data_IF_561257221798
#
_entry.id   IF_561257221798
#
_cell.length_a   1.000
_cell.length_b   1.000
_cell.length_c   1.000
_cell.angle_alpha   90.00
_cell.angle_beta   90.00
_cell.angle_gamma   90.00
#
_symmetry.space_group_name_H-M   'P 1'
#
loop_
_entity.id
_entity.type
_entity.pdbx_description
1 polymer ?
#
# COMPACT_ATOMS: atom_id res chain seq x y z
N UNK A 1 -41.78 0.06 38.67
CA UNK A 1 -43.14 -0.87 39.80
C UNK A 1 -42.65 -0.38 40.68
N UNK A 2 -43.05 0.67 41.43
CA UNK A 2 -41.93 1.24 42.50
C UNK A 2 -41.97 0.19 44.06
N UNK A 3 -40.95 -0.83 43.65
CA UNK A 3 -41.44 -1.86 44.91
C UNK A 3 -39.76 -1.82 45.72
N UNK A 4 -38.89 -0.96 45.82
CA UNK A 4 -37.23 -1.20 46.65
C UNK A 4 -37.07 -0.47 47.77
N UNK A 5 -38.09 1.35 47.34
CA UNK A 5 -37.48 2.10 48.48
C UNK A 5 -37.97 1.65 49.64
N UNK A 6 -38.99 1.23 50.31
CA UNK A 6 -39.42 0.56 51.56
C UNK A 6 -38.95 -0.67 52.67
N UNK A 7 -38.07 -1.27 52.00
CA UNK A 7 -37.23 -2.52 52.44
C UNK A 7 -36.47 -2.39 53.44
N UNK A 8 -35.77 -1.10 53.18
CA UNK A 8 -34.76 -0.60 53.49
C UNK A 8 -35.02 0.66 54.89
N UNK A 9 -36.54 0.92 54.74
CA UNK A 9 -36.57 1.90 56.18
C UNK A 9 -36.61 1.18 57.27
N UNK A 10 -36.96 -0.32 57.13
CA UNK A 10 -36.77 -0.97 58.70
C UNK A 10 -35.65 -1.08 59.15
N UNK A 11 -34.33 -0.79 58.59
CA UNK A 11 -32.99 -1.29 59.22
C UNK A 11 -33.03 0.17 59.46
N UNK A 12 -31.75 0.16 60.96
CA UNK A 12 -31.24 1.11 61.26
C UNK A 12 -30.12 1.58 60.56
N UNK A 13 -29.58 2.80 60.47
CA UNK A 13 -28.93 3.86 59.00
C UNK A 13 -27.65 3.22 59.30
N UNK A 14 -27.17 3.02 60.60
CA UNK A 14 -25.91 2.23 60.22
C UNK A 14 -25.31 0.98 59.96
N UNK A 15 -26.25 0.24 59.64
CA UNK A 15 -26.53 -1.02 58.58
C UNK A 15 -26.18 -0.80 57.21
N UNK A 16 -27.05 0.52 56.57
CA UNK A 16 -27.41 0.56 55.32
C UNK A 16 -25.80 1.34 55.04
N UNK A 17 -25.38 2.68 55.62
CA UNK A 17 -24.20 2.77 56.00
C UNK A 17 -22.90 1.98 55.67
N UNK A 18 -23.14 0.71 56.24
CA UNK A 18 -22.42 -0.61 56.28
C UNK A 18 -22.13 -1.03 55.19
N UNK A 19 -23.86 -1.28 54.98
CA UNK A 19 -23.65 -2.04 53.43
C UNK A 19 -23.09 -1.06 52.38
N UNK A 20 -23.78 0.34 52.35
CA UNK A 20 -22.81 0.99 51.21
C UNK A 20 -21.58 0.99 51.04
N UNK A 21 -20.79 1.09 52.49
CA UNK A 21 -19.46 1.44 52.66
C UNK A 21 -19.18 -0.13 52.20
N UNK A 22 -19.71 -1.57 52.24
CA UNK A 22 -19.23 -2.68 52.16
C UNK A 22 -19.31 -2.96 50.33
N UNK A 23 -20.33 -2.22 49.79
CA UNK A 23 -20.52 -1.87 48.44
C UNK A 23 -19.80 -1.24 48.02
N UNK A 24 -19.44 -0.27 48.20
CA UNK A 24 -17.90 0.65 47.83
C UNK A 24 -16.66 0.08 47.52
N UNK A 25 -16.66 -0.66 49.13
CA UNK A 25 -14.92 -1.17 48.94
C UNK A 25 -15.29 -2.29 47.96
N UNK A 26 -15.83 -3.12 47.68
CA UNK A 26 -16.01 -4.24 46.88
C UNK A 26 -15.91 -3.71 45.47
N UNK A 27 -16.61 -2.55 45.33
CA UNK A 27 -16.34 -1.70 43.54
C UNK A 27 -14.72 -1.57 43.44
N UNK A 28 -14.50 -0.67 44.56
CA UNK A 28 -12.89 -0.29 44.29
C UNK A 28 -11.53 -2.04 44.03
N UNK A 29 -11.84 -2.63 44.98
CA UNK A 29 -11.20 -3.83 44.73
C UNK A 29 -11.60 -4.68 44.10
N UNK A 30 -12.84 -4.85 43.16
CA UNK A 30 -12.46 -5.22 41.76
C UNK A 30 -11.88 -4.69 40.21
N UNK A 31 -12.01 -3.55 40.82
CA UNK A 31 -11.37 -2.54 40.00
C UNK A 31 -9.66 -3.61 39.50
N UNK A 32 -9.32 -3.06 41.10
CA UNK A 32 -7.64 -3.59 40.97
C UNK A 32 -7.69 -5.27 40.80
N UNK A 33 -8.26 -6.10 40.98
CA UNK A 33 -8.30 -7.46 40.56
C UNK A 33 -8.83 -7.63 39.24
N UNK A 34 -9.84 -7.21 38.61
CA UNK A 34 -9.72 -6.61 37.19
C UNK A 34 -8.83 -5.82 35.93
N UNK A 35 -7.67 -5.13 36.82
CA UNK A 35 -7.03 -3.97 36.48
C UNK A 35 -6.40 -4.67 35.12
N UNK A 36 -5.43 -5.65 35.63
CA UNK A 36 -4.76 -6.61 34.01
C UNK A 36 -5.96 -6.88 33.11
N UNK A 37 -7.20 -7.53 32.96
CA UNK A 37 -8.17 -7.87 32.15
C UNK A 37 -8.31 -6.74 31.50
N UNK A 38 -8.60 -5.62 32.21
CA UNK A 38 -9.03 -4.21 31.28
C UNK A 38 -8.09 -3.58 31.06
N UNK A 39 -7.03 -3.31 31.21
CA UNK A 39 -5.79 -2.77 30.38
C UNK A 39 -5.59 -3.77 29.42
N UNK A 40 -5.64 -5.05 29.07
CA UNK A 40 -5.05 -5.87 28.21
C UNK A 40 -6.58 -5.70 27.10
N UNK A 41 -8.24 -5.43 27.40
CA UNK A 41 -8.79 -5.31 26.22
C UNK A 41 -8.88 -4.18 26.14
N UNK A 42 -8.38 -3.07 26.75
CA UNK A 42 -8.10 -1.31 26.39
C UNK A 42 -6.99 -1.13 24.87
N UNK A 43 -5.74 -2.24 25.68
CA UNK A 43 -4.57 -1.94 24.61
C UNK A 43 -4.96 -3.12 23.12
N UNK A 44 -5.76 -3.94 23.62
CA UNK A 44 -5.67 -4.89 22.60
C UNK A 44 -6.81 -3.80 21.36
N UNK A 45 -7.91 -3.01 22.27
CA UNK A 45 -9.08 -2.45 21.59
C UNK A 45 -8.12 -1.53 20.82
N UNK A 46 -7.32 -0.26 21.08
CA UNK A 46 -6.99 0.56 20.76
C UNK A 46 -5.29 0.27 20.27
N UNK A 47 -4.89 -0.73 20.35
CA UNK A 47 -4.04 -1.32 19.26
C UNK A 47 -4.58 -1.88 17.42
N UNK A 48 -5.73 -2.64 18.00
CA UNK A 48 -6.43 -2.97 16.75
C UNK A 48 -7.53 -2.16 16.01
N UNK A 49 -7.69 -0.66 16.58
CA UNK A 49 -8.58 -0.17 16.16
C UNK A 49 -7.12 0.74 15.17
N UNK A 50 -6.06 1.68 15.94
CA UNK A 50 -4.42 2.11 14.97
C UNK A 50 -3.83 1.10 14.33
N UNK A 51 -4.03 -0.27 14.19
CA UNK A 51 -3.66 -1.35 13.11
C UNK A 51 -4.76 -1.08 12.13
N UNK A 52 -6.16 -0.47 12.47
CA UNK A 52 -6.92 -0.79 11.07
C UNK A 52 -7.25 0.52 10.25
N UNK A 53 -6.62 1.67 10.81
CA UNK A 53 -6.31 2.96 10.48
C UNK A 53 -4.76 3.21 9.46
N UNK A 54 -3.77 2.82 10.33
CA UNK A 54 -2.60 2.28 9.95
C UNK A 54 -2.48 2.00 8.53
N UNK A 55 -2.87 0.69 9.00
CA UNK A 55 -2.62 -0.12 8.02
C UNK A 55 -3.53 0.24 6.46
N UNK A 56 -4.50 0.89 6.39
CA UNK A 56 -5.50 1.01 5.38
C UNK A 56 -4.50 2.20 4.95
N UNK A 57 -3.95 3.18 5.70
CA UNK A 57 -3.15 4.33 5.52
C UNK A 57 -1.68 4.21 4.78
N UNK A 58 -0.78 3.15 4.97
CA UNK A 58 0.14 2.70 4.00
C UNK A 58 0.11 1.93 3.18
N UNK A 59 -1.43 1.03 3.54
CA UNK A 59 -1.37 0.14 2.35
C UNK A 59 -1.79 0.82 0.72
N UNK A 60 -2.55 2.00 1.12
CA UNK A 60 -3.03 3.10 0.20
C UNK A 60 -2.11 3.86 -0.20
N UNK A 61 -0.45 4.43 1.00
CA UNK A 61 0.25 4.95 0.36
C UNK A 61 0.94 3.91 -0.33
N UNK A 62 1.61 2.78 -0.16
CA UNK A 62 2.66 1.94 -0.93
C UNK A 62 1.96 1.55 -2.13
N UNK A 63 0.71 1.15 -2.36
CA UNK A 63 -0.16 1.07 -3.44
C UNK A 63 0.09 2.09 -4.81
N UNK A 64 -0.32 3.59 -4.41
CA UNK A 64 0.14 4.25 -4.92
C UNK A 64 1.34 4.77 -5.48
N UNK A 65 2.29 4.96 -4.89
CA UNK A 65 3.77 5.17 -4.80
C UNK A 65 4.45 3.88 -5.89
N UNK A 66 3.93 2.59 -5.30
CA UNK A 66 4.76 1.58 -6.66
C UNK A 66 3.90 1.05 -7.71
N UNK A 67 2.66 1.65 -8.03
CA UNK A 67 1.61 1.36 -8.97
C UNK A 67 2.29 2.91 -9.51
N UNK A 68 2.15 3.39 -8.96
CA UNK A 68 2.97 4.53 -10.24
C UNK A 68 4.48 4.42 -10.33
N UNK A 69 5.52 3.83 -9.75
CA UNK A 69 6.68 3.72 -10.52
C UNK A 69 6.40 2.76 -11.51
N UNK A 70 5.57 1.53 -11.70
CA UNK A 70 5.65 0.90 -12.45
C UNK A 70 5.07 1.28 -13.88
N UNK A 71 3.81 1.51 -13.39
CA UNK A 71 2.81 2.60 -14.82
C UNK A 71 3.89 3.47 -15.12
N UNK A 72 4.49 4.18 -14.92
CA UNK A 72 5.59 5.55 -15.78
C UNK A 72 6.66 4.24 -16.50
N UNK A 73 6.62 3.46 -15.83
CA UNK A 73 8.25 2.63 -16.50
C UNK A 73 7.47 1.96 -17.93
N UNK A 74 6.30 1.24 -17.90
CA UNK A 74 5.62 0.59 -18.63
C UNK A 74 4.80 1.63 -19.98
N UNK A 75 4.90 3.08 -19.35
CA UNK A 75 3.97 4.07 -19.85
C UNK A 75 5.55 4.38 -20.73
N UNK A 76 6.49 5.12 -20.23
CA UNK A 76 7.42 4.94 -21.31
C UNK A 76 7.84 3.83 -22.42
N UNK A 77 7.72 2.57 -22.09
CA UNK A 77 7.93 1.98 -22.85
C UNK A 77 7.11 1.38 -24.40
N UNK A 78 5.83 1.82 -23.99
CA UNK A 78 4.69 1.73 -24.42
C UNK A 78 5.39 3.49 -25.97
N UNK A 79 5.18 4.54 -25.12
CA UNK A 79 5.27 5.47 -25.92
C UNK A 79 6.71 5.43 -26.93
N UNK A 80 8.18 4.52 -26.89
CA UNK A 80 8.86 4.57 -27.61
C UNK A 80 8.06 3.59 -28.51
N UNK A 81 7.45 2.16 -28.46
CA UNK A 81 7.36 1.41 -29.45
C UNK A 81 6.05 1.77 -30.04
N UNK A 82 5.12 2.84 -29.87
CA UNK A 82 4.57 3.23 -30.51
C UNK A 82 5.32 4.56 -31.90
N UNK A 83 5.85 4.89 -31.46
CA UNK A 83 6.81 6.13 -31.66
C UNK A 83 8.01 5.18 -33.13
N UNK A 84 8.90 4.28 -32.83
CA UNK A 84 9.29 3.40 -33.54
C UNK A 84 8.33 2.40 -34.41
N UNK A 85 7.07 2.10 -33.96
CA UNK A 85 5.77 1.74 -35.16
C UNK A 85 5.60 2.53 -35.78
N UNK A 86 5.50 3.71 -35.85
CA UNK A 86 5.05 4.69 -36.09
C UNK A 86 5.96 5.18 -37.38
N UNK A 87 7.33 5.25 -37.34
CA UNK A 87 8.69 5.47 -38.08
C UNK A 87 8.24 4.03 -39.37
N UNK A 88 8.39 3.23 -38.24
CA UNK A 88 8.28 1.65 -39.69
C UNK A 88 7.21 1.92 -40.98
N UNK A 89 6.29 2.57 -40.07
CA UNK A 89 4.76 2.69 -40.89
C UNK A 89 4.87 3.92 -42.41
N UNK A 90 5.95 4.67 -41.76
CA UNK A 90 6.23 5.56 -42.99
C UNK A 90 7.25 5.34 -43.95
N UNK A 91 8.29 4.20 -42.96
CA UNK A 91 9.27 4.16 -43.88
C UNK A 91 9.62 2.15 -44.04
N UNK A 92 8.85 1.73 -44.43
CA UNK A 92 9.04 0.13 -44.07
C UNK A 92 10.68 -0.22 -43.99
N UNK A 93 11.80 0.90 -44.41
CA UNK A 93 12.93 0.50 -44.18
C UNK A 93 13.94 1.02 -43.65
N UNK A 94 13.05 1.75 -42.84
CA UNK A 94 14.24 2.40 -42.05
C UNK A 94 14.76 1.70 -40.70
N UNK A 95 14.43 0.28 -40.46
CA UNK A 95 14.60 -0.30 -38.99
C UNK A 95 14.85 -1.87 -39.81
N UNK A 96 16.12 -2.31 -39.22
CA UNK A 96 16.49 -3.72 -39.12
C UNK A 96 15.12 -4.65 -39.21
N UNK A 97 15.25 -6.18 -39.56
CA UNK A 97 14.08 -7.09 -39.17
C UNK A 97 14.50 -7.37 -37.78
N UNK A 98 15.71 -7.29 -37.12
CA UNK A 98 15.84 -7.44 -36.00
C UNK A 98 15.02 -6.47 -35.14
N UNK A 99 15.30 -5.03 -35.34
CA UNK A 99 14.75 -4.30 -34.35
C UNK A 99 12.97 -4.03 -34.52
N UNK A 100 12.51 -4.68 -35.79
CA UNK A 100 11.54 -4.72 -35.89
C UNK A 100 10.58 -6.15 -34.46
N UNK A 101 11.58 -6.72 -35.11
CA UNK A 101 11.16 -8.04 -34.41
C UNK A 101 10.96 -8.14 -32.93
N UNK A 102 12.13 -7.45 -32.02
CA UNK A 102 11.98 -7.02 -30.80
C UNK A 102 11.14 -6.06 -30.34
N UNK A 103 10.74 -5.22 -31.27
CA UNK A 103 9.56 -3.73 -31.07
C UNK A 103 8.45 -4.70 -30.86
N UNK A 104 7.84 -6.01 -31.77
CA UNK A 104 6.77 -6.63 -31.55
C UNK A 104 6.90 -7.79 -30.15
N UNK A 105 8.21 -8.00 -30.03
CA UNK A 105 8.16 -8.78 -29.00
C UNK A 105 7.72 -7.50 -27.28
N UNK A 106 8.28 -6.51 -27.78
CA UNK A 106 8.22 -5.79 -26.42
C UNK A 106 6.58 -4.65 -26.26
N UNK A 107 6.08 -5.45 -27.48
CA UNK A 107 5.00 -4.94 -27.70
C UNK A 107 3.88 -5.42 -27.18
N UNK A 108 3.76 -7.07 -27.00
CA UNK A 108 3.56 -8.23 -26.46
C UNK A 108 3.69 -8.48 -24.86
N UNK A 109 5.00 -7.94 -24.55
CA UNK A 109 5.23 -8.21 -22.79
C UNK A 109 4.47 -7.07 -22.43
N UNK A 110 4.09 -5.58 -23.22
CA UNK A 110 4.13 -4.64 -22.33
C UNK A 110 2.11 -4.68 -22.45
N UNK A 111 1.56 -5.51 -23.14
CA UNK A 111 0.32 -5.70 -23.59
C UNK A 111 0.00 -6.92 -22.48
N UNK A 112 0.80 -7.47 -22.33
CA UNK A 112 0.36 -8.80 -21.37
C UNK A 112 1.05 -8.53 -20.16
N UNK A 113 1.39 -7.59 -19.78
CA UNK A 113 1.46 -7.11 -18.43
C UNK A 113 0.45 -7.24 -17.37
N UNK A 114 0.75 -8.14 -16.10
CA UNK A 114 -0.61 -8.18 -15.53
C UNK A 114 -0.85 -7.20 -14.40
N UNK A 115 -1.01 -5.95 -14.80
CA UNK A 115 -1.42 -4.50 -14.13
C UNK A 115 -2.38 -5.09 -12.59
N UNK A 116 -3.30 -5.97 -12.36
CA UNK A 116 -4.05 -6.21 -11.56
C UNK A 116 -3.99 -7.07 -11.14
N UNK A 117 -2.82 -7.90 -11.07
CA UNK A 117 -2.23 -9.36 -10.69
C UNK A 117 -0.28 -8.75 -9.67
N UNK A 118 -0.39 -7.88 -8.99
CA UNK A 118 0.66 -7.36 -8.89
C UNK A 118 1.72 -8.45 -8.30
N UNK A 119 1.27 -9.41 -7.48
CA UNK A 119 1.69 -10.63 -6.87
C UNK A 119 2.13 -11.46 -7.85
N UNK A 120 2.08 -11.21 -9.39
CA UNK A 120 2.19 -12.74 -10.43
C UNK A 120 3.43 -12.85 -10.27
N UNK A 121 4.03 -13.93 -10.49
CA UNK A 121 5.52 -14.66 -10.41
C UNK A 121 6.32 -13.89 -11.81
N UNK A 122 4.75 -13.51 -13.07
CA UNK A 122 5.54 -13.31 -14.35
C UNK A 122 5.87 -11.97 -14.24
N UNK A 123 5.45 -10.91 -13.76
CA UNK A 123 5.68 -9.37 -13.11
C UNK A 123 7.25 -8.82 -13.43
N UNK A 124 8.03 -9.99 -12.52
CA UNK A 124 9.39 -9.47 -12.42
C UNK A 124 10.29 -10.04 -13.99
N UNK A 125 9.99 -10.85 -14.17
CA UNK A 125 10.38 -11.50 -15.37
C UNK A 125 10.23 -10.77 -16.86
N UNK A 126 8.98 -10.16 -17.12
CA UNK A 126 8.65 -9.43 -18.25
C UNK A 126 9.05 -7.67 -17.87
N UNK A 127 9.32 -7.35 -16.71
CA UNK A 127 9.91 -5.89 -16.72
C UNK A 127 11.34 -6.29 -16.69
N UNK A 128 12.34 -7.57 -16.37
CA UNK A 128 13.29 -7.64 -16.93
C UNK A 128 13.31 -7.95 -18.28
N UNK A 129 12.57 -8.26 -19.18
CA UNK A 129 12.45 -8.82 -20.45
C UNK A 129 11.97 -7.22 -20.89
N UNK A 130 11.39 -6.20 -20.96
CA UNK A 130 10.98 -5.07 -21.20
C UNK A 130 12.50 -4.28 -20.98
N UNK A 131 13.24 -4.28 -19.92
CA UNK A 131 14.35 -3.09 -19.47
C UNK A 131 15.61 -3.67 -21.13
N UNK A 132 15.78 -5.18 -20.70
CA UNK A 132 16.77 -5.81 -21.39
C UNK A 132 16.39 -5.35 -22.96
N UNK A 133 15.02 -5.50 -23.92
CA UNK A 133 14.96 -5.13 -25.15
C UNK A 133 15.13 -4.08 -25.48
N UNK A 134 14.53 -3.51 -24.46
CA UNK A 134 14.43 -1.52 -24.82
C UNK A 134 16.39 -1.73 -24.88
N UNK A 135 17.40 -1.56 -24.48
CA UNK A 135 18.90 -1.13 -24.42
C UNK A 135 19.04 -2.17 -25.69
N UNK A 136 18.69 -2.93 -26.13
CA UNK A 136 18.96 -3.41 -27.24
C UNK A 136 18.60 -2.82 -28.43
N UNK A 137 17.44 -2.87 -28.64
CA UNK A 137 17.12 -1.38 -29.55
C UNK A 137 17.37 -0.63 -29.80
N UNK A 138 18.14 0.78 -28.09
CA UNK A 138 18.58 1.45 -28.54
C UNK A 138 20.10 1.61 -28.84
N UNK A 139 20.70 0.31 -28.19
CA UNK A 139 22.18 0.19 -28.31
C UNK A 139 21.69 -0.14 -30.46
N UNK A 140 21.21 -0.94 -31.06
CA UNK A 140 20.92 -1.20 -32.58
C UNK A 140 20.51 0.08 -33.27
N UNK A 141 19.94 0.90 -32.83
CA UNK A 141 19.91 2.52 -33.22
C UNK A 141 20.98 3.49 -33.07
N UNK A 142 21.51 3.44 -32.63
CA UNK A 142 22.11 4.14 -31.87
C UNK A 142 21.98 5.79 -31.03
N UNK A 143 20.89 5.38 -30.48
CA UNK A 143 20.00 6.36 -29.91
C UNK A 143 19.88 6.21 -28.46
N UNK A 144 20.29 7.60 -27.80
CA UNK A 144 20.13 7.81 -26.41
C UNK A 144 19.10 8.21 -25.93
N UNK A 145 18.53 7.01 -25.85
CA UNK A 145 17.13 6.98 -25.02
C UNK A 145 17.49 5.83 -23.45
N UNK A 146 17.29 6.72 -22.45
CA UNK A 146 17.39 6.24 -21.45
C UNK A 146 15.69 6.87 -20.28
N UNK A 147 15.73 5.59 -19.88
CA UNK A 147 14.75 5.95 -18.77
C UNK A 147 15.04 6.17 -17.17
N UNK A 148 15.11 7.19 -17.54
CA UNK A 148 15.10 8.50 -15.76
C UNK A 148 14.45 7.58 -14.78
N UNK A 149 13.20 7.25 -14.44
CA UNK A 149 12.58 7.54 -13.95
C UNK A 149 11.91 8.81 -13.42
N UNK A 150 10.87 9.11 -12.46
CA UNK A 150 9.82 10.36 -11.77
C UNK A 150 11.28 10.83 -10.71
N UNK A 151 11.61 11.73 -10.84
CA UNK A 151 12.52 12.55 -10.08
C UNK A 151 12.11 12.26 -8.48
N UNK A 152 12.60 11.59 -8.12
CA UNK A 152 12.64 11.63 -6.61
C UNK A 152 12.81 12.83 -5.40
N UNK A 153 11.97 13.19 -4.99
CA UNK A 153 12.26 14.14 -3.85
C UNK A 153 13.85 14.78 -3.62
N UNK A 154 14.22 13.53 -3.46
CA UNK A 154 15.85 13.27 -3.16
C UNK A 154 16.68 13.93 -4.35
N UNK A 155 16.22 14.26 -5.32
CA UNK A 155 17.52 14.21 -6.66
C UNK A 155 16.87 15.85 -6.85
N UNK A 156 15.92 16.68 -5.95
CA UNK A 156 15.84 17.93 -6.29
C UNK A 156 16.52 18.62 -5.49
N UNK A 157 17.65 18.30 -4.85
CA UNK A 157 18.65 19.16 -3.51
C UNK A 157 20.11 19.12 -4.69
N UNK A 158 20.19 18.16 -5.84
CA UNK A 158 21.50 17.76 -6.00
C UNK A 158 21.99 18.89 -7.38
N UNK A 159 21.01 19.81 -7.63
CA UNK A 159 20.73 20.58 -8.62
C UNK A 159 21.16 22.43 -8.23
N UNK A 160 21.59 22.58 -7.06
CA UNK A 160 22.20 23.65 -6.63
C UNK A 160 22.97 23.69 -5.89
N UNK A 161 24.21 23.37 -6.40
CA UNK A 161 26.37 23.49 -6.58
C UNK A 161 26.90 24.14 -7.67
#
# INVERSE_FOLDING_TARGET
QSGNLLFFSLFPRSIIDSLSLQSNTMDIFDASLNLEETHFNEGFSVGYNDGLISGKDEGLQVGLLHGFEIGEELGFYRGCIDVWNSAIRVDLACFSSRVKKTTKQMDELVRNYPILDPENESVTEIMKALRLKFRAVCATLNVKLEYGGYPKASDAQESEF
#
